data_IF_343899967194
#
_entry.id   IF_343899967194
#
_cell.length_a   1.000
_cell.length_b   1.000
_cell.length_c   1.000
_cell.angle_alpha   90.00
_cell.angle_beta   90.00
_cell.angle_gamma   90.00
#
_symmetry.space_group_name_H-M   'P 1'
#
loop_
_entity.id
_entity.type
_entity.pdbx_description
1 polymer ?
#
# COMPACT_ATOMS: atom_id res chain seq x y z
N UNK A 1 17.39 32.88 -26.93
CA UNK A 1 16.05 31.97 -27.55
C UNK A 1 16.52 30.52 -27.38
N UNK A 2 17.48 29.87 -28.11
CA UNK A 2 17.89 28.58 -27.88
C UNK A 2 17.79 27.47 -26.88
N UNK A 3 17.92 27.96 -26.12
CA UNK A 3 19.01 27.31 -24.69
C UNK A 3 16.95 26.70 -23.79
N UNK A 4 16.24 27.51 -24.07
CA UNK A 4 14.91 27.63 -23.33
C UNK A 4 13.98 26.72 -24.48
N UNK A 5 14.16 26.39 -25.61
CA UNK A 5 13.52 25.85 -26.78
C UNK A 5 14.41 23.97 -26.53
N UNK A 6 15.95 24.12 -26.91
CA UNK A 6 16.69 22.84 -26.18
C UNK A 6 15.39 22.16 -25.20
N UNK A 7 15.62 23.18 -23.98
CA UNK A 7 14.86 22.90 -22.81
C UNK A 7 13.49 22.26 -22.57
N UNK A 8 13.00 22.87 -23.89
CA UNK A 8 11.05 21.92 -23.72
C UNK A 8 11.39 21.05 -24.49
N UNK A 9 11.87 20.98 -25.93
CA UNK A 9 12.16 19.64 -26.42
C UNK A 9 12.68 18.70 -25.61
N UNK A 10 13.81 18.45 -24.99
CA UNK A 10 14.17 17.57 -23.91
C UNK A 10 12.71 16.96 -23.02
N UNK A 11 12.54 18.08 -22.49
CA UNK A 11 10.97 17.98 -21.43
C UNK A 11 10.34 16.96 -22.51
N UNK A 12 9.36 17.69 -23.78
CA UNK A 12 8.76 16.53 -24.14
C UNK A 12 8.90 15.56 -24.69
N UNK A 13 10.49 15.46 -24.93
CA UNK A 13 10.70 14.07 -25.53
C UNK A 13 10.72 12.72 -24.24
N UNK A 14 11.48 13.88 -22.86
CA UNK A 14 11.29 12.70 -21.47
C UNK A 14 10.00 11.88 -21.49
N UNK A 15 8.67 13.51 -21.71
CA UNK A 15 7.40 13.27 -21.01
C UNK A 15 6.94 11.61 -22.38
N UNK A 16 7.28 11.84 -23.58
CA UNK A 16 7.63 10.43 -24.59
C UNK A 16 7.92 9.49 -24.02
N UNK A 17 8.74 9.41 -23.44
CA UNK A 17 9.52 8.38 -23.24
C UNK A 17 8.89 7.80 -22.30
N UNK A 18 8.48 8.38 -21.11
CA UNK A 18 7.79 8.04 -19.71
C UNK A 18 6.48 7.29 -20.28
N UNK A 19 5.66 7.73 -21.48
CA UNK A 19 4.56 6.40 -21.93
C UNK A 19 5.01 6.17 -23.14
N UNK A 20 6.24 5.33 -22.98
CA UNK A 20 6.67 4.47 -24.08
C UNK A 20 6.25 2.93 -23.88
N UNK A 21 6.48 2.16 -25.23
CA UNK A 21 5.62 1.15 -25.16
C UNK A 21 6.79 0.17 -24.25
N UNK A 22 8.00 0.05 -24.47
CA UNK A 22 8.93 -0.75 -23.41
C UNK A 22 8.77 -0.74 -21.85
N UNK A 23 8.88 -1.07 -20.97
CA UNK A 23 8.82 -1.43 -19.75
C UNK A 23 10.59 -0.24 -19.23
N UNK A 24 11.76 -1.04 -20.24
CA UNK A 24 12.96 -0.53 -20.21
C UNK A 24 13.26 0.89 -20.26
N UNK A 25 12.59 1.26 -21.36
CA UNK A 25 12.54 2.45 -21.96
C UNK A 25 11.66 3.53 -20.74
N UNK A 26 10.57 3.39 -20.11
CA UNK A 26 10.17 3.87 -19.05
C UNK A 26 10.54 3.85 -17.74
N UNK A 27 11.15 2.95 -17.50
CA UNK A 27 12.32 2.70 -16.22
C UNK A 27 13.56 3.78 -16.52
N UNK A 28 14.35 3.80 -17.92
CA UNK A 28 15.10 4.70 -18.21
C UNK A 28 15.04 6.49 -18.06
N UNK A 29 13.37 6.60 -18.78
CA UNK A 29 12.86 7.76 -18.62
C UNK A 29 12.55 8.47 -17.27
N UNK A 30 11.94 7.17 -16.34
CA UNK A 30 11.33 8.09 -15.08
C UNK A 30 13.04 7.90 -14.20
N UNK A 31 13.72 7.08 -14.35
CA UNK A 31 15.24 7.50 -13.50
C UNK A 31 15.81 9.19 -13.69
N UNK A 32 16.07 9.31 -15.36
CA UNK A 32 16.65 10.50 -15.98
C UNK A 32 15.42 11.64 -15.10
N UNK A 33 14.42 11.17 -15.12
CA UNK A 33 12.99 12.25 -14.33
C UNK A 33 13.60 12.90 -13.32
N UNK A 34 13.77 11.91 -12.70
CA UNK A 34 14.03 11.55 -10.94
C UNK A 34 15.91 12.02 -10.56
N UNK A 35 16.62 12.34 -11.72
CA UNK A 35 18.11 12.42 -11.53
C UNK A 35 17.75 14.39 -12.06
N UNK A 36 17.05 14.54 -12.97
CA UNK A 36 17.03 15.80 -13.02
C UNK A 36 15.67 16.28 -12.98
N UNK A 37 15.44 16.73 -11.54
CA UNK A 37 13.87 17.06 -11.45
C UNK A 37 13.62 18.61 -12.06
N UNK A 38 12.18 18.25 -13.02
CA UNK A 38 11.82 19.49 -13.46
C UNK A 38 10.44 19.08 -13.03
N UNK A 39 9.60 20.86 -12.34
CA UNK A 39 8.27 20.54 -12.18
C UNK A 39 7.17 20.87 -13.26
N UNK A 40 7.76 20.46 -14.37
CA UNK A 40 7.00 20.68 -15.78
C UNK A 40 6.73 18.97 -16.02
N UNK A 41 7.50 18.27 -15.26
CA UNK A 41 7.20 16.82 -15.47
C UNK A 41 5.76 16.12 -14.66
N UNK A 42 5.71 16.95 -13.45
CA UNK A 42 4.78 16.22 -12.92
C UNK A 42 3.47 15.89 -12.75
N UNK A 43 2.69 16.88 -14.52
CA UNK A 43 1.50 15.90 -14.40
C UNK A 43 1.70 14.81 -15.42
N UNK A 44 2.57 14.65 -15.93
CA UNK A 44 2.47 13.25 -16.82
C UNK A 44 3.88 12.04 -15.64
N UNK A 45 3.83 12.40 -14.72
CA UNK A 45 4.64 11.15 -13.78
C UNK A 45 3.35 11.08 -12.95
N UNK A 46 2.91 11.86 -12.36
CA UNK A 46 1.26 11.36 -11.88
C UNK A 46 0.53 10.89 -12.71
N UNK A 47 0.41 10.98 -13.87
CA UNK A 47 -0.60 10.20 -15.08
C UNK A 47 0.06 8.80 -15.03
N UNK A 48 1.18 8.61 -15.18
CA UNK A 48 2.10 7.30 -15.27
C UNK A 48 1.63 6.25 -13.82
N UNK A 49 2.55 7.21 -12.69
CA UNK A 49 1.84 6.34 -11.64
C UNK A 49 0.43 5.33 -11.79
N UNK A 50 -0.62 6.16 -12.04
CA UNK A 50 -1.51 5.58 -12.11
C UNK A 50 -2.24 4.31 -13.13
N UNK A 51 -1.04 4.40 -14.43
CA UNK A 51 -1.20 2.91 -15.04
C UNK A 51 -0.03 2.13 -15.78
N UNK A 52 1.00 2.19 -14.52
CA UNK A 52 2.23 1.74 -15.08
C UNK A 52 2.21 0.08 -14.58
N UNK A 53 2.29 -0.53 -15.31
CA UNK A 53 2.01 -2.43 -15.20
C UNK A 53 3.37 -2.63 -14.62
N UNK A 54 4.39 -2.16 -14.72
CA UNK A 54 5.87 -2.77 -14.03
C UNK A 54 6.12 -2.01 -12.94
N UNK A 55 6.09 -2.82 -12.09
CA UNK A 55 6.62 -2.65 -10.68
C UNK A 55 7.44 -2.22 -10.39
N UNK A 56 8.85 -1.98 -10.46
CA UNK A 56 10.28 -1.38 -10.88
C UNK A 56 9.87 -0.29 -11.65
N UNK A 57 9.08 0.10 -12.83
CA UNK A 57 9.15 1.73 -13.42
C UNK A 57 7.98 2.64 -11.90
N UNK A 58 7.30 1.34 -11.96
CA UNK A 58 6.35 2.36 -10.92
C UNK A 58 7.24 2.66 -9.45
N UNK A 59 8.13 1.93 -8.80
CA UNK A 59 9.22 2.14 -7.68
C UNK A 59 9.90 3.90 -8.19
N UNK A 60 10.30 3.23 -9.66
CA UNK A 60 10.85 4.64 -9.87
C UNK A 60 10.56 5.62 -9.95
N UNK A 61 8.96 5.63 -10.57
CA UNK A 61 8.36 7.23 -10.68
C UNK A 61 8.07 7.70 -9.41
N UNK A 62 7.72 6.93 -7.97
CA UNK A 62 7.16 7.19 -6.74
C UNK A 62 8.79 8.41 -6.24
N UNK A 63 10.01 7.27 -6.58
CA UNK A 63 11.56 7.91 -6.27
C UNK A 63 11.28 9.41 -6.90
N UNK A 64 11.37 9.24 -8.69
CA UNK A 64 11.26 10.75 -8.97
C UNK A 64 10.32 11.89 -8.68
N UNK A 65 8.95 11.43 -8.33
CA UNK A 65 7.83 12.31 -7.79
C UNK A 65 8.54 12.92 -6.53
N UNK A 66 9.45 12.07 -5.15
CA UNK A 66 10.40 12.37 -4.27
C UNK A 66 10.78 13.61 -4.42
N UNK A 67 11.61 14.13 -5.77
CA UNK A 67 12.81 14.95 -6.22
C UNK A 67 11.93 15.64 -6.27
N UNK A 68 10.89 16.08 -6.88
CA UNK A 68 9.97 17.62 -6.96
C UNK A 68 9.44 18.28 -5.49
N UNK A 69 9.32 19.35 -5.62
CA UNK A 69 8.80 20.29 -4.57
C UNK A 69 8.14 19.56 -3.91
N UNK A 70 7.87 19.13 -2.53
CA UNK A 70 6.65 18.86 -1.60
C UNK A 70 5.30 19.71 -1.82
N UNK A 71 5.51 21.01 -1.92
CA UNK A 71 4.26 21.90 -2.27
C UNK A 71 3.79 21.69 -3.27
N UNK A 72 4.18 21.08 -4.35
CA UNK A 72 3.31 20.46 -6.05
C UNK A 72 2.84 19.10 -5.50
N UNK A 73 3.97 18.80 -5.17
CA UNK A 73 3.56 16.78 -5.67
C UNK A 73 2.66 16.29 -4.18
N UNK A 74 2.53 16.85 -3.32
CA UNK A 74 1.83 16.28 -2.04
C UNK A 74 0.20 16.80 -2.29
N UNK A 75 -0.28 18.34 -2.81
CA UNK A 75 -1.50 18.06 -3.86
C UNK A 75 -1.98 17.50 -4.68
N UNK A 76 -1.20 17.24 -5.67
CA UNK A 76 -0.83 16.52 -7.01
C UNK A 76 -1.77 15.17 -6.60
N UNK A 77 -0.95 14.32 -5.40
CA UNK A 77 -1.14 13.24 -5.08
C UNK A 77 -2.41 12.81 -4.17
N UNK A 78 -3.11 14.32 -3.39
CA UNK A 78 -4.12 14.25 -2.74
C UNK A 78 -5.10 14.03 -3.80
N UNK A 79 -5.35 14.78 -4.50
CA UNK A 79 -6.22 14.45 -5.59
C UNK A 79 -6.09 13.23 -6.67
N UNK A 80 -5.56 12.21 -6.38
CA UNK A 80 -4.95 10.89 -7.33
C UNK A 80 -6.02 10.30 -5.87
N UNK A 81 -6.20 10.48 -4.96
CA UNK A 81 -7.24 9.41 -3.99
C UNK A 81 -8.39 9.04 -4.31
N UNK A 82 -8.93 10.26 -5.10
CA UNK A 82 -10.67 10.01 -5.21
C UNK A 82 -10.19 9.63 -6.89
N UNK A 83 -9.07 9.26 -7.57
CA UNK A 83 -9.20 8.25 -8.86
C UNK A 83 -9.60 7.42 -9.13
N UNK A 84 -10.61 7.15 -9.87
CA UNK A 84 -11.34 6.11 -10.34
C UNK A 84 -10.42 4.62 -10.70
N UNK A 85 -9.59 4.94 -11.26
CA UNK A 85 -8.30 3.54 -10.78
C UNK A 85 -7.56 3.31 -9.79
N UNK A 86 -8.01 2.02 -9.03
CA UNK A 86 -7.47 1.88 -7.90
C UNK A 86 -5.82 1.81 -7.96
N UNK A 87 -5.15 1.59 -8.96
CA UNK A 87 -3.57 2.07 -9.35
C UNK A 87 -3.27 3.04 -8.73
N UNK A 88 -4.17 4.44 -9.35
CA UNK A 88 -3.95 5.85 -8.83
C UNK A 88 -4.04 6.22 -7.57
N UNK A 89 -4.63 5.56 -7.19
CA UNK A 89 -5.38 5.52 -5.28
C UNK A 89 -4.05 5.20 -4.91
N UNK A 90 -3.50 3.69 -4.99
CA UNK A 90 -2.27 2.66 -4.02
C UNK A 90 -1.04 3.44 -4.63
N UNK A 91 -1.06 4.11 -5.46
CA UNK A 91 0.31 4.66 -5.66
C UNK A 91 0.18 6.10 -5.20
N UNK A 92 -0.40 6.94 -5.02
CA UNK A 92 -0.83 8.04 -4.41
C UNK A 92 -0.50 7.63 -3.26
N UNK A 93 -1.03 6.96 -2.36
CA UNK A 93 -1.16 6.50 -0.99
C UNK A 93 0.65 6.22 -0.26
N UNK A 94 1.07 5.14 -1.42
CA UNK A 94 2.31 4.81 -1.09
C UNK A 94 3.21 6.52 -1.51
N UNK A 95 3.66 6.71 -2.12
CA UNK A 95 3.84 8.00 -3.06
C UNK A 95 3.99 8.66 -1.44
N UNK A 96 2.86 9.07 -0.69
CA UNK A 96 2.34 10.06 0.08
C UNK A 96 3.05 9.78 1.93
N UNK A 97 3.36 7.82 1.92
CA UNK A 97 4.23 7.72 2.64
C UNK A 97 5.21 7.75 2.50
N UNK A 98 5.79 7.51 1.65
CA UNK A 98 7.07 8.28 1.75
C UNK A 98 7.73 9.02 1.83
N UNK A 99 6.51 10.34 2.06
CA UNK A 99 6.88 11.79 1.99
C UNK A 99 6.88 12.26 3.40
N UNK A 100 5.92 11.01 4.29
CA UNK A 100 5.76 11.20 5.83
C UNK A 100 4.78 12.62 5.55
N UNK A 101 3.60 12.55 5.83
CA UNK A 101 2.22 13.65 5.30
C UNK A 101 1.37 12.87 6.49
N UNK A 102 1.49 13.54 7.69
CA UNK A 102 0.37 13.79 9.03
C UNK A 102 -0.74 14.13 8.15
N UNK A 103 -0.38 14.83 8.08
CA UNK A 103 -2.23 15.45 7.36
C UNK A 103 -2.55 14.57 6.16
N UNK A 104 -2.17 13.62 5.98
CA UNK A 104 -2.83 12.31 5.22
C UNK A 104 -3.55 12.13 5.89
N UNK A 105 -3.49 11.53 7.19
CA UNK A 105 -5.01 11.15 8.25
C UNK A 105 -6.18 11.25 8.00
N UNK A 106 -6.32 12.43 7.34
CA UNK A 106 -7.71 12.98 7.16
C UNK A 106 -8.08 13.22 6.05
N UNK A 107 -7.84 12.58 4.74
CA UNK A 107 -7.59 11.97 3.61
C UNK A 107 -7.31 10.47 3.17
N UNK A 108 -7.21 9.30 4.53
CA UNK A 108 -6.75 8.36 4.21
C UNK A 108 -8.14 8.02 4.89
N UNK A 109 -8.00 7.79 6.32
CA UNK A 109 -9.02 7.39 7.36
C UNK A 109 -11.01 8.07 7.56
N UNK A 110 -11.65 7.67 7.47
CA UNK A 110 -11.85 6.01 7.30
C UNK A 110 -11.87 5.60 5.60
N UNK A 111 -12.35 6.53 4.84
CA UNK A 111 -12.39 5.63 3.23
C UNK A 111 -11.95 5.29 3.15
N UNK A 112 -10.45 5.45 2.30
CA UNK A 112 -9.14 4.43 1.90
C UNK A 112 -8.87 3.11 2.86
N UNK A 113 -9.09 3.11 3.74
CA UNK A 113 -9.00 2.02 4.99
C UNK A 113 -9.98 1.06 4.80
N UNK A 114 -11.47 1.51 4.24
CA UNK A 114 -12.41 0.41 3.61
C UNK A 114 -12.68 0.39 2.05
N UNK A 115 -11.51 0.79 1.33
CA UNK A 115 -11.70 0.91 -0.27
C UNK A 115 -11.97 -0.77 -0.71
N UNK A 116 -13.15 -0.59 -1.32
CA UNK A 116 -13.41 -2.25 -1.75
C UNK A 116 -12.19 -2.79 -3.13
N UNK A 117 -10.94 -2.15 -3.27
CA UNK A 117 -10.18 -2.63 -3.92
C UNK A 117 -9.42 -3.22 -3.07
N UNK A 118 -8.46 -4.44 -2.92
CA UNK A 118 -7.51 -5.06 -1.91
C UNK A 118 -6.16 -4.26 -1.93
N UNK A 119 -5.48 -3.93 -3.05
CA UNK A 119 -4.39 -3.58 -3.23
C UNK A 119 -4.58 -2.10 -2.49
N UNK A 120 -5.59 -1.31 -2.65
CA UNK A 120 -5.80 0.30 -2.16
C UNK A 120 -5.61 -0.14 -0.78
N UNK A 121 -6.85 -0.94 -0.19
CA UNK A 121 -6.95 -1.07 1.46
C UNK A 121 -5.65 -1.48 1.75
N UNK A 122 -5.36 -2.25 1.55
CA UNK A 122 -3.75 -2.67 1.95
C UNK A 122 -2.74 -2.04 2.07
N UNK A 123 -2.56 -1.15 1.49
CA UNK A 123 -1.98 0.66 1.23
C UNK A 123 -2.24 1.03 2.08
N UNK A 124 -3.71 1.86 2.27
CA UNK A 124 -4.26 2.91 3.36
C UNK A 124 -3.86 1.98 4.63
N UNK A 125 -3.59 0.84 4.62
CA UNK A 125 -3.70 0.08 6.29
C UNK A 125 -2.39 0.86 6.91
N UNK A 126 -1.30 0.45 6.40
CA UNK A 126 0.26 0.31 5.99
C UNK A 126 -0.02 2.24 6.61
N UNK A 127 -0.44 3.27 5.55
CA UNK A 127 -0.40 4.78 5.36
C UNK A 127 -0.73 4.88 6.88
N UNK A 128 -1.87 4.31 7.25
CA UNK A 128 -3.38 5.12 8.47
C UNK A 128 -2.65 4.84 9.50
N UNK A 129 -1.96 3.15 10.14
CA UNK A 129 -0.76 2.69 11.30
C UNK A 129 -0.03 3.99 11.54
N UNK A 130 0.61 4.50 9.96
CA UNK A 130 2.01 5.41 9.91
C UNK A 130 1.93 6.98 10.55
N UNK A 131 0.58 7.22 10.02
CA UNK A 131 -0.02 8.70 10.51
C UNK A 131 -0.92 8.80 11.36
N UNK A 132 -1.64 7.33 12.16
CA UNK A 132 -2.69 8.01 13.18
C UNK A 132 -2.31 8.71 14.34
N UNK A 133 -2.99 9.73 14.59
CA UNK A 133 -2.85 11.09 15.55
C UNK A 133 -3.11 10.40 16.57
N UNK A 134 -2.24 10.89 17.69
CA UNK A 134 -2.58 10.27 19.31
C UNK A 134 -4.20 10.38 19.99
N UNK A 135 -4.84 9.50 20.14
CA UNK A 135 -6.02 9.59 20.05
C UNK A 135 -7.40 8.69 19.91
N UNK A 136 -6.71 8.61 18.43
CA UNK A 136 -7.42 8.30 16.88
C UNK A 136 -7.47 6.22 17.30
N UNK A 137 -6.77 6.29 17.95
CA UNK A 137 -5.59 4.52 17.61
C UNK A 137 -6.66 3.43 17.85
N UNK A 138 -7.61 3.53 19.01
CA UNK A 138 -8.63 2.74 19.27
C UNK A 138 -9.80 2.55 17.76
N UNK A 139 -9.95 4.08 17.40
CA UNK A 139 -10.72 4.16 16.03
C UNK A 139 -10.19 3.36 14.98
N UNK A 140 -9.00 3.46 14.92
CA UNK A 140 -8.48 2.83 13.31
C UNK A 140 -8.23 0.95 14.34
N UNK A 141 -7.87 0.77 15.06
CA UNK A 141 -8.10 -0.59 15.73
C UNK A 141 -9.14 -1.26 15.32
N UNK A 142 -10.80 -0.26 15.86
CA UNK A 142 -11.66 -0.85 15.65
C UNK A 142 -11.96 -1.14 14.23
N UNK A 143 -11.87 -0.22 13.12
CA UNK A 143 -11.86 -0.82 11.85
C UNK A 143 -11.32 -1.33 10.90
N UNK A 144 -9.58 -1.92 11.36
CA UNK A 144 -9.38 -2.53 10.84
C UNK A 144 -9.07 -3.99 11.43
N UNK A 145 -9.75 -4.36 12.58
CA UNK A 145 -9.97 -5.68 12.57
C UNK A 145 -11.85 -6.02 12.23
N UNK A 146 -12.50 -5.11 11.70
CA UNK A 146 -13.53 -5.38 10.16
C UNK A 146 -12.98 -5.38 9.29
N UNK A 147 -12.07 -5.82 8.90
CA UNK A 147 -11.40 -6.36 7.78
C UNK A 147 -10.72 -7.88 8.09
N UNK A 148 -10.66 -7.87 9.44
CA UNK A 148 -10.63 -9.90 9.36
C UNK A 148 -11.60 -10.61 8.81
N UNK A 149 -10.26 -12.00 8.11
CA UNK A 149 -10.63 -12.67 6.89
C UNK A 149 -10.88 -11.88 5.74
N UNK A 150 -10.97 -11.22 5.45
CA UNK A 150 -10.92 -10.33 3.83
C UNK A 150 -9.89 -11.04 2.84
N UNK A 151 -10.23 -10.65 1.72
CA UNK A 151 -9.15 -10.89 0.50
C UNK A 151 -8.42 -12.50 0.66
N UNK A 152 -7.05 -12.67 -0.12
CA UNK A 152 -6.38 -13.79 -0.03
C UNK A 152 -5.72 -13.76 1.05
N UNK A 153 -4.60 -14.93 0.85
CA UNK A 153 -4.02 -15.07 2.04
C UNK A 153 -2.71 -13.48 2.39
N UNK A 154 -2.57 -13.00 0.92
CA UNK A 154 -1.51 -11.87 0.68
C UNK A 154 -1.84 -10.83 1.28
N UNK A 155 -3.58 -10.37 1.09
CA UNK A 155 -4.52 -9.65 1.74
C UNK A 155 -4.49 -9.84 3.36
N UNK A 156 -4.43 -10.99 3.88
CA UNK A 156 -4.80 -11.17 5.33
C UNK A 156 -3.44 -10.95 5.84
N UNK A 157 -2.33 -11.59 5.57
CA UNK A 157 -0.96 -11.03 5.78
C UNK A 157 -0.37 -9.86 6.07
N UNK A 158 -1.20 -9.09 5.06
CA UNK A 158 -0.91 -6.94 4.90
C UNK A 158 -1.94 -6.37 6.14
N UNK A 159 -2.65 -7.36 6.34
CA UNK A 159 -3.51 -6.97 7.53
C UNK A 159 -3.18 -7.23 8.59
N UNK A 160 -2.80 -7.98 9.21
CA UNK A 160 -2.10 -8.76 10.06
C UNK A 160 -0.74 -8.11 10.40
N UNK A 161 -0.08 -7.32 9.54
CA UNK A 161 1.32 -6.50 9.83
C UNK A 161 0.76 -5.50 10.37
N UNK A 162 -0.20 -4.80 9.53
CA UNK A 162 -0.35 -3.12 9.87
C UNK A 162 -1.31 -3.73 11.56
N UNK A 163 -1.74 -4.98 11.78
CA UNK A 163 -2.59 -4.72 13.32
C UNK A 163 -1.33 -4.64 14.16
N UNK A 164 -0.24 -5.48 13.93
CA UNK A 164 0.84 -5.64 14.56
C UNK A 164 1.50 -4.65 14.90
N UNK A 165 2.27 -3.62 13.70
CA UNK A 165 2.29 -2.87 13.75
C UNK A 165 1.21 -1.31 14.60
N UNK A 166 0.05 -1.28 14.74
CA UNK A 166 -1.02 -0.60 15.61
C UNK A 166 -0.83 -1.17 17.35
N UNK A 167 -0.55 -2.43 17.27
CA UNK A 167 -0.34 -3.12 18.61
C UNK A 167 0.30 -2.17 19.71
N UNK A 168 1.89 -1.44 18.64
CA UNK A 168 2.81 -1.19 19.18
C UNK A 168 2.41 0.20 19.96
N UNK A 169 1.15 1.00 19.73
CA UNK A 169 0.63 2.53 19.93
C UNK A 169 -0.70 2.03 20.47
N UNK A 170 -2.04 1.26 20.56
CA UNK A 170 -2.93 0.53 21.20
C UNK A 170 -3.03 -0.52 22.13
N UNK A 171 -2.46 -0.67 23.45
CA UNK A 171 -2.99 -1.14 24.56
C UNK A 171 -4.06 -2.22 24.06
N UNK A 172 -4.85 -1.63 23.36
CA UNK A 172 -6.43 -2.09 23.44
C UNK A 172 -6.78 -3.31 22.12
N UNK A 173 -5.65 -3.59 21.58
CA UNK A 173 -5.74 -4.13 20.17
C UNK A 173 -5.49 -5.80 20.10
N UNK A 174 -4.85 -5.97 21.23
CA UNK A 174 -4.64 -7.54 21.60
C UNK A 174 -5.80 -8.44 21.90
N UNK A 175 -6.41 -7.75 23.63
CA UNK A 175 -7.57 -7.68 23.67
C UNK A 175 -8.23 -8.44 22.90
N UNK A 176 -8.80 -7.64 21.60
CA UNK A 176 -9.83 -6.97 20.80
C UNK A 176 -9.44 -8.44 19.87
N UNK A 177 -8.15 -8.96 19.27
CA UNK A 177 -8.28 -9.67 18.72
C UNK A 177 -8.90 -11.31 19.17
N UNK A 178 -8.20 -11.78 20.66
CA UNK A 178 -8.53 -12.15 21.53
C UNK A 178 -9.99 -12.93 21.10
N UNK A 179 -11.05 -11.45 21.75
CA UNK A 179 -12.42 -11.68 21.70
C UNK A 179 -12.54 -11.81 19.81
N UNK A 180 -11.88 -11.12 18.93
CA UNK A 180 -12.22 -11.47 17.91
C UNK A 180 -12.33 -13.11 17.13
N UNK A 181 -11.05 -13.57 17.68
CA UNK A 181 -10.70 -15.09 17.76
C UNK A 181 -12.00 -15.88 18.17
N UNK A 182 -12.55 -15.85 18.86
CA UNK A 182 -13.29 -16.31 20.19
C UNK A 182 -14.71 -16.45 19.79
N UNK A 183 -15.34 -15.05 18.91
CA UNK A 183 -16.81 -14.70 18.97
C UNK A 183 -17.07 -14.94 17.00
N UNK A 184 -15.76 -14.24 16.33
CA UNK A 184 -16.67 -14.26 14.96
C UNK A 184 -16.23 -15.42 14.26
N UNK A 185 -16.89 -15.62 13.19
CA UNK A 185 -17.01 -16.94 12.16
C UNK A 185 -15.47 -17.37 11.56
N UNK A 186 -15.96 -18.34 11.40
CA UNK A 186 -14.39 -19.34 11.10
C UNK A 186 -13.30 -18.49 10.59
N UNK A 187 -13.66 -17.85 9.66
CA UNK A 187 -12.53 -17.48 9.12
C UNK A 187 -11.85 -15.90 9.86
N UNK A 188 -12.83 -15.23 10.08
CA UNK A 188 -12.10 -14.15 10.81
C UNK A 188 -11.49 -14.70 12.39
N UNK A 189 -11.87 -15.95 12.81
CA UNK A 189 -11.40 -16.57 13.98
C UNK A 189 -10.36 -17.32 13.76
N UNK A 190 -9.91 -17.50 12.41
CA UNK A 190 -8.69 -18.01 11.85
C UNK A 190 -7.60 -17.23 11.55
N UNK A 191 -8.42 -15.98 10.98
CA UNK A 191 -7.18 -14.96 10.90
C UNK A 191 -6.48 -14.12 12.11
N UNK A 192 -7.59 -13.73 13.15
CA UNK A 192 -7.55 -13.57 14.37
C UNK A 192 -6.46 -14.03 15.21
N UNK A 193 -6.60 -15.51 14.79
CA UNK A 193 -5.77 -16.33 15.53
C UNK A 193 -4.43 -16.64 15.09
N UNK A 194 -4.13 -16.14 13.76
CA UNK A 194 -3.02 -16.03 12.94
C UNK A 194 -1.93 -14.86 13.32
N UNK A 195 -3.06 -13.83 13.41
CA UNK A 195 -2.53 -12.45 13.86
C UNK A 195 -1.89 -12.23 14.92
N UNK A 196 -2.46 -13.25 16.32
CA UNK A 196 -2.39 -13.41 17.55
C UNK A 196 -1.13 -14.01 17.77
N UNK A 197 -0.74 -15.56 16.89
CA UNK A 197 0.86 -16.09 16.92
C UNK A 197 1.86 -15.29 16.59
N UNK A 198 1.81 -14.29 15.27
CA UNK A 198 2.59 -13.16 15.32
C UNK A 198 2.95 -12.48 15.98
N UNK A 199 1.88 -11.67 16.37
CA UNK A 199 2.41 -10.67 17.92
C UNK A 199 3.24 -11.14 18.38
N UNK A 200 2.65 -12.95 19.15
CA UNK A 200 3.52 -13.35 20.54
C UNK A 200 5.27 -13.71 19.65
N UNK A 201 4.81 -14.36 18.42
CA UNK A 201 6.04 -14.96 17.52
C UNK A 201 6.55 -14.02 16.10
N UNK A 202 6.89 -12.75 16.08
CA UNK A 202 7.26 -11.95 15.14
C UNK A 202 8.35 -12.73 14.29
N UNK A 203 8.74 -13.78 14.94
CA UNK A 203 9.64 -14.78 13.58
C UNK A 203 8.78 -15.85 12.86
N UNK A 204 7.64 -16.05 13.32
CA UNK A 204 6.69 -17.02 12.69
C UNK A 204 6.10 -16.92 11.55
N UNK A 205 5.85 -17.49 10.31
CA UNK A 205 5.68 -17.57 8.86
C UNK A 205 3.89 -17.43 9.24
N UNK A 206 3.47 -16.28 8.47
CA UNK A 206 1.98 -15.79 8.46
C UNK A 206 1.71 -17.16 7.64
N UNK A 207 1.75 -17.88 6.84
CA UNK A 207 0.97 -19.10 6.24
C UNK A 207 0.73 -20.26 7.07
N UNK A 208 2.26 -20.44 7.84
CA UNK A 208 1.86 -21.64 9.26
C UNK A 208 1.02 -21.22 10.03
N UNK A 209 1.15 -19.53 10.47
CA UNK A 209 0.25 -19.43 11.46
C UNK A 209 -1.38 -19.68 11.32
N UNK A 210 -1.60 -19.14 9.78
CA UNK A 210 -2.92 -19.55 8.95
C UNK A 210 -3.70 -20.61 8.87
N UNK A 211 -2.60 -21.28 8.42
CA UNK A 211 -3.10 -22.87 8.23
C UNK A 211 -3.42 -23.44 9.40
N UNK A 212 -3.03 -23.55 10.79
CA UNK A 212 -3.01 -23.74 11.75
C UNK A 212 -4.47 -23.28 13.00
N UNK A 213 -4.57 -22.03 12.91
CA UNK A 213 -5.50 -21.27 13.20
C UNK A 213 -6.75 -21.83 12.10
N UNK A 214 -6.53 -22.07 10.82
CA UNK A 214 -7.90 -22.84 10.21
C UNK A 214 -7.86 -23.97 10.84
N UNK A 215 -7.53 -24.14 10.46
CA UNK A 215 -7.26 -26.11 11.39
C UNK A 215 -8.11 -26.32 12.72
N UNK A 216 -7.66 -25.48 13.68
CA UNK A 216 -8.61 -24.78 15.11
C UNK A 216 -9.74 -24.25 14.75
N UNK A 217 -9.89 -23.51 13.55
CA UNK A 217 -11.56 -23.02 13.57
C UNK A 217 -12.08 -24.06 13.04
N UNK A 218 -11.76 -25.31 12.73
CA UNK A 218 -12.63 -26.10 11.93
C UNK A 218 -12.64 -25.89 10.34
N UNK A 219 -12.13 -24.99 9.66
CA UNK A 219 -12.01 -24.94 8.23
C UNK A 219 -11.21 -26.12 7.43
N UNK A 220 -11.73 -26.08 6.46
CA UNK A 220 -10.90 -27.26 5.10
C UNK A 220 -9.27 -26.42 5.20
N UNK A 221 -8.20 -27.39 5.04
CA UNK A 221 -7.05 -27.22 4.18
C UNK A 221 -7.29 -26.41 3.31
N UNK A 222 -6.41 -24.99 2.57
CA UNK A 222 -6.02 -24.91 2.08
C UNK A 222 -5.93 -25.63 0.88
N UNK A 223 -6.24 -25.77 -0.75
CA UNK A 223 -6.03 -26.16 -1.45
C UNK A 223 -4.09 -25.79 -2.00
N UNK A 224 -3.55 -27.11 -1.78
CA UNK A 224 -2.55 -27.28 -1.62
C UNK A 224 -1.38 -26.20 -3.01
N UNK A 225 -0.81 -25.46 -2.65
CA UNK A 225 0.31 -25.21 -3.96
C UNK A 225 1.48 -26.41 -4.13
N UNK A 226 0.82 -26.42 -5.45
CA UNK A 226 1.86 -27.55 -6.28
C UNK A 226 3.08 -27.34 -5.97
N UNK A 227 3.90 -28.12 -5.47
CA UNK A 227 5.25 -28.12 -5.37
C UNK A 227 5.69 -28.27 -7.02
N UNK A 228 6.47 -27.38 -7.32
CA UNK A 228 7.78 -27.79 -8.67
C UNK A 228 7.89 -28.78 -8.45
N UNK A 229 7.49 -30.02 -9.43
CA UNK A 229 8.76 -31.46 -9.48
C UNK A 229 9.78 -31.01 -9.91
N UNK A 230 11.16 -31.84 -9.49
CA UNK A 230 12.48 -31.30 -9.77
C UNK A 230 12.75 -32.19 -10.98
N UNK A 231 13.05 -31.30 -12.35
CA UNK A 231 13.23 -31.89 -13.27
C UNK A 231 14.89 -31.78 -13.46
#
# INVERSE_FOLDING_TARGET
>A
MDQHENSEDRRAALMAALRGATPSGRLQAALLAGTEPDPGLLATLIERCGVEPDFFVRETLTWALIQLPRTLVVPALRRQLDAPLPQARSQALHTLSKLVVPQAWAWVFPSLVNDPDDEVARTAWRVAVGVVPRGEEAHLTGTLLRHLGRGDADVKKSLSRALIELALLDESLEPALIRARDTLRAEQRAHAGATLTLLADPGASFDGAYADARRNAGLAPLPGGASPTPR
#
